data_IF_212192395359
#
_entry.id   IF_212192395359
#
_cell.length_a   1.000
_cell.length_b   1.000
_cell.length_c   1.000
_cell.angle_alpha   90.00
_cell.angle_beta   90.00
_cell.angle_gamma   90.00
#
_symmetry.space_group_name_H-M   'P 1'
#
loop_
_entity.id
_entity.type
_entity.pdbx_description
1 polymer ?
#
# COMPACT_ATOMS: atom_id res chain seq x y z
N UNK A 1 0.99 -21.51 7.64
CA UNK A 1 2.45 -21.00 7.17
C UNK A 1 2.59 -21.31 5.64
N UNK A 2 2.05 -20.17 5.21
CA UNK A 2 1.42 -20.07 3.93
C UNK A 2 2.36 -20.45 2.49
N UNK A 3 2.01 -21.16 1.54
CA UNK A 3 3.12 -21.83 0.55
C UNK A 3 3.87 -20.06 -0.13
N UNK A 4 4.38 -19.80 0.23
CA UNK A 4 5.23 -18.77 -0.72
C UNK A 4 6.03 -18.86 -1.68
N UNK A 5 5.91 -18.98 -2.89
CA UNK A 5 6.57 -19.67 -3.85
C UNK A 5 8.00 -19.60 -3.50
N UNK A 6 8.63 -20.69 -4.41
CA UNK A 6 10.27 -20.89 -4.17
C UNK A 6 10.87 -19.86 -4.83
N UNK A 7 11.28 -18.94 -4.54
CA UNK A 7 11.98 -17.81 -6.00
C UNK A 7 13.27 -18.28 -5.40
N UNK A 8 14.12 -18.96 -6.73
CA UNK A 8 15.73 -18.73 -6.70
C UNK A 8 16.63 -18.06 -6.30
N UNK A 9 17.10 -17.89 -5.72
CA UNK A 9 18.11 -16.67 -5.20
C UNK A 9 18.69 -15.50 -6.86
N UNK A 10 19.01 -16.34 -7.76
CA UNK A 10 19.28 -16.32 -9.01
C UNK A 10 18.04 -15.18 -9.35
N UNK A 11 16.67 -15.84 -9.57
CA UNK A 11 15.85 -14.74 -9.80
C UNK A 11 15.01 -13.58 -8.74
N UNK A 12 15.49 -14.07 -7.88
CA UNK A 12 15.23 -13.02 -6.96
C UNK A 12 16.50 -11.55 -6.94
N UNK A 13 17.59 -12.36 -7.19
CA UNK A 13 18.73 -11.13 -7.72
C UNK A 13 18.19 -10.38 -9.21
N UNK A 14 17.89 -11.25 -10.10
CA UNK A 14 17.24 -10.79 -11.13
C UNK A 14 16.23 -9.29 -11.06
N UNK A 15 15.00 -10.20 -10.52
CA UNK A 15 14.22 -9.13 -10.23
C UNK A 15 14.49 -8.16 -9.34
N UNK A 16 15.21 -7.87 -8.48
CA UNK A 16 16.10 -6.47 -7.94
C UNK A 16 16.78 -6.07 -8.62
N UNK A 17 17.52 -6.31 -9.63
CA UNK A 17 17.67 -5.67 -10.53
C UNK A 17 17.46 -4.64 -11.41
N UNK A 18 16.05 -5.48 -12.31
CA UNK A 18 15.09 -5.34 -13.32
C UNK A 18 14.46 -4.06 -12.44
N UNK A 19 14.28 -4.03 -11.28
CA UNK A 19 13.76 -3.02 -10.32
C UNK A 19 13.89 -1.88 -10.42
N UNK A 20 15.10 -1.69 -9.88
CA UNK A 20 16.31 -0.30 -9.40
C UNK A 20 16.41 1.03 -10.75
N UNK A 21 15.73 0.82 -11.64
CA UNK A 21 16.24 1.65 -12.54
C UNK A 21 14.52 2.47 -12.02
N UNK A 22 13.93 1.46 -11.84
CA UNK A 22 12.31 2.29 -10.88
C UNK A 22 13.03 2.86 -9.91
N UNK A 23 12.78 2.45 -9.01
CA UNK A 23 13.41 3.06 -7.75
C UNK A 23 13.96 4.61 -8.03
N UNK A 24 15.35 4.06 -9.10
CA UNK A 24 16.56 5.38 -8.83
C UNK A 24 14.97 6.71 -10.08
N UNK A 25 14.56 6.34 -10.51
CA UNK A 25 13.71 7.16 -11.21
C UNK A 25 13.14 8.00 -10.31
N UNK A 26 12.62 7.84 -9.04
CA UNK A 26 11.86 8.11 -7.73
C UNK A 26 12.33 8.62 -6.84
N UNK A 27 13.82 8.24 -6.74
CA UNK A 27 14.65 8.71 -5.47
C UNK A 27 14.50 10.40 -4.61
N UNK A 28 14.21 9.86 -3.53
CA UNK A 28 13.42 11.54 -2.94
C UNK A 28 12.43 12.45 -3.57
N UNK A 29 11.79 11.69 -4.17
CA UNK A 29 10.43 12.17 -5.27
C UNK A 29 9.45 12.26 -4.06
N UNK A 30 8.69 12.87 -4.21
CA UNK A 30 6.74 12.59 -3.44
C UNK A 30 6.39 12.39 -3.93
N UNK A 31 5.56 10.99 -4.33
CA UNK A 31 4.68 10.24 -4.55
C UNK A 31 3.12 10.27 -3.88
N UNK A 32 1.91 11.00 -4.32
CA UNK A 32 0.48 10.73 -3.48
C UNK A 32 0.01 9.68 -3.78
N UNK A 33 -0.34 8.79 -3.32
CA UNK A 33 -1.12 7.84 -3.14
C UNK A 33 -2.36 7.51 -2.84
N UNK A 34 -3.20 7.34 -3.09
CA UNK A 34 -4.53 7.60 -3.12
C UNK A 34 -5.13 5.96 -2.56
N UNK A 35 -5.38 6.09 -1.09
CA UNK A 35 -5.95 4.86 -0.25
C UNK A 35 -7.82 4.68 -0.29
N UNK A 36 -8.22 3.78 -0.93
CA UNK A 36 -9.41 3.70 -0.55
C UNK A 36 -10.36 3.07 -1.54
N UNK A 37 -11.42 2.59 -1.49
CA UNK A 37 -12.44 2.06 -1.92
C UNK A 37 -12.49 0.65 -1.62
N UNK A 38 -12.52 -0.18 -2.14
CA UNK A 38 -12.35 -1.79 -1.63
C UNK A 38 -10.73 -2.29 -1.22
N UNK A 39 -10.35 -1.35 -1.34
CA UNK A 39 -8.60 -1.98 -0.91
C UNK A 39 -8.97 -1.60 1.03
N UNK A 40 -9.84 -0.59 1.55
CA UNK A 40 -9.96 -0.80 2.70
C UNK A 40 -11.13 -1.55 3.51
N UNK A 41 -11.58 -2.49 2.55
CA UNK A 41 -12.66 -3.64 3.57
C UNK A 41 -12.17 -4.64 4.40
N UNK A 42 -11.09 -4.95 4.09
CA UNK A 42 -10.34 -6.08 4.45
C UNK A 42 -9.19 -5.65 4.96
N UNK A 43 -9.02 -6.43 6.22
CA UNK A 43 -7.75 -6.14 7.05
C UNK A 43 -6.46 -6.46 6.37
N UNK A 44 -6.19 -7.81 5.64
CA UNK A 44 -5.20 -8.03 4.92
C UNK A 44 -4.46 -7.46 3.87
N UNK A 45 -5.38 -6.80 3.17
CA UNK A 45 -5.31 -6.24 1.98
C UNK A 45 -4.88 -4.22 2.64
N UNK A 46 -5.17 -4.40 3.79
CA UNK A 46 -4.18 -2.60 4.63
C UNK A 46 -2.90 -3.20 4.83
N UNK A 47 -3.14 -4.54 5.50
CA UNK A 47 -1.68 -4.92 5.97
C UNK A 47 -0.66 -4.74 4.75
N UNK A 48 -1.30 -5.43 3.59
CA UNK A 48 -0.47 -5.25 2.50
C UNK A 48 -0.41 -3.80 2.12
N UNK A 49 -0.82 -3.35 1.76
CA UNK A 49 -0.79 -1.72 1.62
C UNK A 49 0.24 -1.17 2.20
N UNK A 50 0.30 -0.88 3.68
CA UNK A 50 0.86 -0.76 4.70
C UNK A 50 2.11 -1.07 4.39
N UNK A 51 2.51 -2.40 4.06
CA UNK A 51 4.27 -2.90 4.14
C UNK A 51 4.41 -1.98 2.51
N UNK A 52 3.46 -2.16 1.57
CA UNK A 52 4.00 -1.54 0.23
C UNK A 52 4.71 -0.40 0.63
N UNK A 53 3.63 0.84 1.23
CA UNK A 53 4.46 1.99 1.42
C UNK A 53 5.47 2.19 2.08
N UNK A 54 5.67 1.07 3.06
CA UNK A 54 7.10 1.33 4.06
C UNK A 54 8.46 0.89 3.35
N UNK A 55 7.84 0.13 2.06
CA UNK A 55 9.08 -0.17 0.75
C UNK A 55 9.21 0.79 0.46
N UNK A 56 8.12 1.48 -0.26
CA UNK A 56 8.55 2.79 -1.27
C UNK A 56 9.30 3.77 -0.22
N UNK A 57 9.30 4.00 1.00
CA UNK A 57 10.10 4.80 2.36
C UNK A 57 11.57 4.36 1.90
N UNK A 58 11.52 3.33 2.11
CA UNK A 58 12.69 2.51 2.48
C UNK A 58 13.42 2.45 1.04
N UNK A 59 13.20 2.46 -0.24
CA UNK A 59 13.48 3.01 -1.32
C UNK A 59 14.01 4.10 -1.30
N UNK A 60 13.88 5.14 -0.07
CA UNK A 60 14.29 6.73 -0.56
C UNK A 60 12.88 7.57 -1.73
N UNK A 61 12.13 6.56 -1.58
CA UNK A 61 10.74 7.26 -2.25
C UNK A 61 9.79 8.29 -0.83
N UNK A 62 9.46 8.99 -1.18
CA UNK A 62 8.33 10.47 -0.27
C UNK A 62 6.98 10.17 0.00
N UNK A 63 6.20 8.41 0.33
CA UNK A 63 4.82 8.34 0.11
C UNK A 63 4.02 9.70 1.12
N UNK A 64 2.99 9.79 0.43
CA UNK A 64 2.14 10.88 0.62
C UNK A 64 0.55 9.81 0.35
N UNK A 65 0.07 9.07 2.14
CA UNK A 65 -0.91 8.63 1.52
C UNK A 65 -2.28 9.48 1.80
N UNK A 66 -3.32 9.59 0.77
CA UNK A 66 -4.59 10.39 1.08
C UNK A 66 -5.41 8.94 1.36
N UNK A 67 -6.62 9.32 2.05
CA UNK A 67 -7.35 8.07 2.31
C UNK A 67 -8.56 8.69 2.23
N UNK A 68 -10.20 7.69 2.09
CA UNK A 68 -11.29 8.50 2.46
C UNK A 68 -11.94 7.62 3.50
N UNK A 69 -13.11 7.53 4.02
CA UNK A 69 -13.88 7.20 4.78
C UNK A 69 -15.30 6.65 4.78
N UNK A 70 -15.71 6.45 3.55
CA UNK A 70 -17.34 6.89 3.05
C UNK A 70 -18.42 5.50 3.59
N UNK A 71 -17.59 3.99 3.61
CA UNK A 71 -18.48 3.19 5.06
C UNK A 71 -18.01 3.19 5.77
N UNK A 72 -17.08 3.70 6.48
CA UNK A 72 -17.08 4.43 8.05
C UNK A 72 -18.44 5.32 8.55
N UNK A 73 -18.44 6.51 7.35
CA UNK A 73 -19.14 7.41 8.11
C UNK A 73 -20.51 7.10 8.05
N UNK A 74 -21.00 6.05 7.11
CA UNK A 74 -22.33 5.70 6.85
C UNK A 74 -22.32 5.02 8.66
N UNK A 75 -21.38 4.39 8.91
CA UNK A 75 -21.98 3.14 10.14
C UNK A 75 -21.97 4.38 11.25
N UNK A 76 -20.90 4.99 11.46
CA UNK A 76 -20.74 5.79 12.09
C UNK A 76 -22.28 7.14 12.28
N UNK A 77 -22.63 7.47 11.04
CA UNK A 77 -23.70 8.23 10.95
C UNK A 77 -25.45 7.92 11.62
N UNK A 78 -25.38 6.23 11.03
CA UNK A 78 -26.22 4.73 11.82
C UNK A 78 -25.97 4.86 13.50
N UNK A 79 -24.83 4.77 13.75
CA UNK A 79 -24.82 4.54 15.45
C UNK A 79 -25.23 5.76 16.49
N UNK A 80 -24.65 7.09 15.46
CA UNK A 80 -25.33 8.03 16.02
C UNK A 80 -27.08 9.20 16.08
N UNK A 81 -27.66 7.82 15.30
CA UNK A 81 -29.15 8.32 15.08
C UNK A 81 -29.26 9.19 14.16
N UNK A 82 -28.14 9.46 13.52
CA UNK A 82 -28.23 10.91 12.21
C UNK A 82 -28.62 10.07 10.91
N UNK A 83 -29.55 10.32 10.43
CA UNK A 83 -30.39 10.70 8.75
C UNK A 83 -29.07 11.81 7.94
N UNK A 84 -29.30 11.18 6.86
CA UNK A 84 -28.67 11.94 5.69
C UNK A 84 -29.06 11.84 4.93
#
# INVERSE_FOLDING_TARGET
>A
MTDAPHISPLDQARILSEALPHMQQYDEETIVIKYGGHAMGAENLAKAFARDIVLLEQTAINPVVVHGGGPQIATMMKRLGLES
#
